data_IF_495617292543
#
_entry.id   IF_495617292543
#
_cell.length_a   1.000
_cell.length_b   1.000
_cell.length_c   1.000
_cell.angle_alpha   90.00
_cell.angle_beta   90.00
_cell.angle_gamma   90.00
#
_symmetry.space_group_name_H-M   'P 1'
#
loop_
_entity.id
_entity.type
_entity.pdbx_description
1 polymer ?
#
# COMPACT_ATOMS: atom_id res chain seq x y z
N UNK A 1 27.08 -5.02 75.50
CA UNK A 1 25.71 -4.51 74.99
C UNK A 1 24.71 -3.46 74.44
N UNK A 2 24.46 -3.19 73.59
CA UNK A 2 23.91 -1.86 72.91
C UNK A 2 22.54 -2.38 72.00
N UNK A 3 21.47 -1.95 72.52
CA UNK A 3 20.38 -2.66 72.23
C UNK A 3 19.82 -1.59 71.05
N UNK A 4 20.00 -2.28 69.82
CA UNK A 4 19.28 -1.41 68.30
C UNK A 4 17.65 -1.84 68.25
N UNK A 5 17.23 -0.47 68.69
CA UNK A 5 15.80 -0.05 68.91
C UNK A 5 15.32 0.20 66.83
N UNK A 6 14.93 -0.82 66.31
CA UNK A 6 14.10 -0.26 65.57
C UNK A 6 12.91 0.00 65.60
N UNK A 7 13.18 1.23 65.02
CA UNK A 7 11.63 1.74 64.47
C UNK A 7 11.27 2.09 63.37
N UNK A 8 10.08 0.36 63.21
CA UNK A 8 9.44 0.57 62.35
C UNK A 8 8.25 1.61 62.32
N UNK A 9 7.84 2.67 61.44
CA UNK A 9 7.03 3.06 61.97
C UNK A 9 5.41 2.68 60.88
N UNK A 10 4.34 3.15 61.15
CA UNK A 10 3.78 1.52 60.50
C UNK A 10 3.11 2.35 58.82
N UNK A 11 3.22 1.29 58.50
CA UNK A 11 3.06 2.07 56.79
C UNK A 11 1.61 2.40 56.24
N UNK A 12 0.70 1.84 57.53
CA UNK A 12 -0.65 2.41 57.45
C UNK A 12 -0.62 4.33 57.14
N UNK A 13 0.10 4.68 57.63
CA UNK A 13 -0.28 6.15 57.57
C UNK A 13 0.32 6.95 56.71
N UNK A 14 1.13 6.52 56.01
CA UNK A 14 1.75 6.85 54.38
C UNK A 14 0.25 6.86 53.21
N UNK A 15 -0.84 6.17 53.46
CA UNK A 15 -1.26 5.83 52.47
C UNK A 15 -2.62 7.17 53.08
N UNK A 16 -2.66 7.82 54.03
CA UNK A 16 -3.68 8.68 54.44
C UNK A 16 -3.48 10.42 54.08
N UNK A 17 -2.36 10.88 53.67
CA UNK A 17 -2.18 12.36 53.42
C UNK A 17 -2.76 12.51 51.74
N UNK A 18 -4.00 13.18 51.98
CA UNK A 18 -4.57 13.73 50.74
C UNK A 18 -4.08 14.40 49.88
N UNK A 19 -2.15 14.28 50.01
CA UNK A 19 -1.55 15.48 48.78
C UNK A 19 -1.04 13.96 47.66
N UNK A 20 -1.79 13.07 48.05
CA UNK A 20 -1.47 12.29 46.56
C UNK A 20 -2.67 11.48 45.48
N UNK A 21 -3.52 12.15 45.84
CA UNK A 21 -5.02 11.72 44.94
C UNK A 21 -4.56 12.29 44.00
N UNK A 22 -4.02 13.24 43.77
CA UNK A 22 -3.51 13.70 42.04
C UNK A 22 -3.07 12.35 41.06
N UNK A 23 -1.84 11.34 42.14
CA UNK A 23 -1.07 10.49 41.53
C UNK A 23 -2.08 9.22 41.76
N UNK A 24 -2.62 9.26 42.60
CA UNK A 24 -2.92 8.14 42.67
C UNK A 24 -4.49 8.02 41.15
N UNK A 25 -5.16 9.55 41.06
CA UNK A 25 -6.18 10.05 40.23
C UNK A 25 -5.39 9.42 38.54
N UNK A 26 -3.75 9.85 38.59
CA UNK A 26 -3.24 9.46 37.47
C UNK A 26 -2.95 8.41 37.01
N UNK A 27 -2.43 7.73 37.92
CA UNK A 27 -1.89 5.70 37.92
C UNK A 27 -3.54 5.32 37.08
N UNK A 28 -4.98 5.84 37.91
CA UNK A 28 -6.08 4.86 37.58
C UNK A 28 -6.33 5.54 36.25
N UNK A 29 -5.83 6.88 35.63
CA UNK A 29 -6.26 7.26 34.06
C UNK A 29 -5.58 6.52 33.44
N UNK A 30 -4.45 6.24 33.43
CA UNK A 30 -3.53 5.65 32.78
C UNK A 30 -4.33 3.89 32.48
N UNK A 31 -4.08 3.45 33.94
CA UNK A 31 -4.66 2.05 33.61
C UNK A 31 -6.00 1.93 33.32
N UNK A 32 -6.88 2.84 33.27
CA UNK A 32 -8.27 2.75 32.54
C UNK A 32 -7.97 3.03 30.95
N UNK A 33 -6.79 3.88 30.77
CA UNK A 33 -6.92 3.71 29.10
C UNK A 33 -5.78 2.63 28.68
N UNK A 34 -5.27 2.17 29.08
CA UNK A 34 -4.31 0.57 29.13
C UNK A 34 -5.44 -0.45 28.88
N UNK A 35 -6.24 -0.70 29.71
CA UNK A 35 -7.30 -1.27 29.61
C UNK A 35 -8.12 -1.11 28.47
N UNK A 36 -8.45 -0.21 28.25
CA UNK A 36 -9.37 0.43 27.18
C UNK A 36 -8.43 -0.10 25.63
N UNK A 37 -7.12 0.33 25.84
CA UNK A 37 -6.52 -0.14 24.59
C UNK A 37 -6.24 -1.81 24.21
N UNK A 38 -6.70 -2.89 25.11
CA UNK A 38 -6.07 -4.19 25.49
C UNK A 38 -7.68 -4.72 25.08
N UNK A 39 -8.66 -4.21 25.24
CA UNK A 39 -9.96 -4.61 25.09
C UNK A 39 -10.80 -3.25 24.73
N UNK A 40 -10.50 -3.01 23.44
CA UNK A 40 -11.51 -1.46 22.90
C UNK A 40 -12.62 -2.39 22.62
N UNK A 41 -13.72 -1.18 23.27
CA UNK A 41 -15.16 -1.52 22.95
C UNK A 41 -15.62 -1.07 21.61
N UNK A 42 -16.12 -2.10 20.55
CA UNK A 42 -16.68 -2.14 19.60
C UNK A 42 -16.89 -0.35 18.84
N UNK A 43 -17.83 0.40 20.04
CA UNK A 43 -18.23 1.75 19.78
C UNK A 43 -16.99 2.39 19.76
N UNK A 44 -15.87 2.33 20.68
CA UNK A 44 -14.98 3.52 20.84
C UNK A 44 -13.80 2.89 19.27
N UNK A 45 -13.38 2.18 19.07
CA UNK A 45 -12.74 1.39 17.80
C UNK A 45 -13.56 2.20 16.78
N UNK A 46 -14.69 2.18 16.11
CA UNK A 46 -15.52 1.97 15.02
C UNK A 46 -15.84 3.95 15.52
N UNK A 47 -15.80 4.32 16.33
CA UNK A 47 -15.76 6.17 16.32
C UNK A 47 -13.97 6.41 15.48
N UNK A 48 -13.23 5.74 16.07
CA UNK A 48 -11.81 6.38 15.92
C UNK A 48 -11.03 6.13 15.07
N UNK A 49 -11.94 4.72 13.64
CA UNK A 49 -11.30 4.50 12.11
C UNK A 49 -12.25 5.71 11.68
N UNK A 50 -13.21 5.81 12.00
CA UNK A 50 -14.35 7.05 10.90
C UNK A 50 -13.45 8.01 10.91
N UNK A 51 -12.86 8.61 12.32
CA UNK A 51 -11.67 9.96 12.65
C UNK A 51 -10.91 10.03 11.89
N UNK A 52 -10.20 8.77 11.67
CA UNK A 52 -8.66 8.12 11.23
C UNK A 52 -9.08 8.45 9.79
N UNK A 53 -9.86 7.87 9.16
CA UNK A 53 -10.56 7.90 7.21
C UNK A 53 -10.94 9.53 7.69
N UNK A 54 -11.19 9.81 7.79
CA UNK A 54 -12.02 11.49 7.76
C UNK A 54 -10.51 12.41 7.82
N UNK A 55 -9.90 12.34 8.56
CA UNK A 55 -8.14 12.86 8.33
C UNK A 55 -7.16 12.60 7.54
N UNK A 56 -7.13 11.44 7.67
CA UNK A 56 -6.89 10.44 6.13
C UNK A 56 -7.48 11.24 4.52
N UNK A 57 -8.59 11.38 4.55
CA UNK A 57 -9.15 11.77 3.12
C UNK A 57 -8.78 13.50 3.01
N UNK A 58 -8.72 13.93 4.43
CA UNK A 58 -8.48 15.87 4.05
C UNK A 58 -6.79 15.78 3.81
N UNK A 59 -6.32 14.78 4.48
CA UNK A 59 -4.61 14.92 4.26
C UNK A 59 -4.72 14.68 3.01
N UNK A 60 -5.35 13.44 2.34
CA UNK A 60 -5.09 13.26 0.84
C UNK A 60 -5.65 14.45 -0.24
N UNK A 61 -6.40 15.33 0.55
CA UNK A 61 -6.94 16.35 -0.70
C UNK A 61 -5.91 17.58 -0.42
N UNK A 62 -5.37 17.84 0.74
CA UNK A 62 -4.82 18.84 1.13
C UNK A 62 -3.26 18.97 0.29
N UNK A 63 -2.52 17.52 0.28
CA UNK A 63 -1.25 16.95 0.04
C UNK A 63 -1.24 17.25 -1.50
N UNK A 64 -0.08 18.49 -1.77
CA UNK A 64 0.30 18.53 -3.11
C UNK A 64 0.66 17.74 -3.76
N UNK A 65 -0.51 17.55 -4.87
CA UNK A 65 -0.29 16.72 -6.24
C UNK A 65 1.13 16.84 -6.21
N UNK A 66 2.07 15.82 -6.56
CA UNK A 66 3.39 15.58 -6.94
C UNK A 66 3.64 16.69 -7.95
N UNK A 67 4.04 17.82 -8.05
CA UNK A 67 4.15 18.61 -8.72
C UNK A 67 5.44 17.53 -9.76
N UNK A 68 4.86 17.24 -10.83
CA UNK A 68 5.16 16.60 -11.83
C UNK A 68 6.63 17.81 -12.61
N UNK A 69 7.82 17.42 -12.31
CA UNK A 69 9.06 18.36 -12.40
C UNK A 69 8.68 18.57 -14.12
N UNK A 70 9.01 19.38 -14.91
CA UNK A 70 8.62 19.76 -16.27
C UNK A 70 9.49 18.64 -17.02
N UNK A 71 10.76 18.36 -16.51
CA UNK A 71 11.78 17.44 -16.95
C UNK A 71 10.88 15.75 -16.46
N UNK A 72 9.89 15.48 -16.16
CA UNK A 72 9.41 14.35 -15.19
C UNK A 72 8.93 13.71 -16.87
N UNK A 73 9.85 12.85 -17.71
CA UNK A 73 9.55 11.82 -18.75
C UNK A 73 9.08 11.04 -18.65
N UNK A 74 8.34 9.97 -17.59
CA UNK A 74 7.11 9.44 -17.45
C UNK A 74 6.33 9.54 -17.46
N UNK A 75 5.96 8.45 -18.25
CA UNK A 75 4.27 8.30 -18.98
C UNK A 75 4.14 7.13 -18.48
N UNK A 76 2.82 6.89 -17.73
CA UNK A 76 2.16 5.89 -17.49
C UNK A 76 0.57 5.70 -17.97
N UNK A 77 0.99 4.72 -19.05
CA UNK A 77 -0.01 3.97 -19.73
C UNK A 77 -0.95 3.00 -19.08
N UNK A 78 -2.42 3.16 -19.00
CA UNK A 78 -3.28 2.48 -18.24
C UNK A 78 -4.11 1.42 -18.75
N UNK A 79 -4.36 0.30 -18.50
CA UNK A 79 -4.96 -0.38 -19.39
C UNK A 79 -7.02 -0.51 -18.47
N UNK A 80 -7.37 0.74 -18.98
CA UNK A 80 -8.87 0.72 -18.51
C UNK A 80 -9.66 0.13 -18.97
N UNK A 81 -10.92 0.10 -18.62
CA UNK A 81 -12.53 -0.28 -19.39
C UNK A 81 -12.41 0.29 -20.52
N UNK A 82 -12.31 1.46 -20.63
CA UNK A 82 -12.54 2.11 -22.51
C UNK A 82 -11.58 0.93 -22.99
N UNK A 83 -10.24 1.58 -22.66
CA UNK A 83 -9.41 0.49 -23.35
C UNK A 83 -9.73 -0.87 -24.33
N UNK A 84 -10.58 -1.35 -23.04
CA UNK A 84 -11.03 -2.73 -23.25
C UNK A 84 -12.14 -2.96 -24.23
N UNK A 85 -12.73 -1.96 -24.14
CA UNK A 85 -13.68 -2.14 -24.94
C UNK A 85 -13.79 -1.62 -26.29
N UNK A 86 -12.39 -0.40 -26.52
CA UNK A 86 -11.67 -0.07 -27.74
C UNK A 86 -10.83 -1.21 -28.48
N UNK A 87 -9.83 -2.06 -27.75
CA UNK A 87 -9.66 -2.82 -28.20
C UNK A 87 -8.87 -4.07 -28.09
N UNK A 88 -10.46 -4.53 -26.92
CA UNK A 88 -11.05 -6.15 -26.79
C UNK A 88 -10.08 -6.36 -25.71
N UNK A 89 -11.30 -7.25 -25.11
CA UNK A 89 -10.59 -7.57 -23.63
C UNK A 89 -9.06 -8.43 -23.48
N UNK A 90 -8.51 -8.11 -22.27
CA UNK A 90 -7.55 -8.66 -22.00
C UNK A 90 -7.36 -10.14 -21.24
N UNK A 91 -6.60 -10.87 -21.09
CA UNK A 91 -5.31 -11.00 -21.66
C UNK A 91 -4.96 -10.50 -23.59
N UNK A 92 -4.52 -9.85 -24.16
CA UNK A 92 -3.71 -9.28 -24.79
C UNK A 92 -3.08 -10.45 -25.29
N UNK A 93 -2.54 -11.05 -26.94
CA UNK A 93 -2.05 -12.02 -27.60
C UNK A 93 -0.92 -10.74 -27.48
N UNK A 94 0.26 -11.65 -27.49
CA UNK A 94 2.00 -10.78 -27.27
C UNK A 94 2.21 -9.70 -28.82
N UNK A 95 1.58 -10.50 -30.19
CA UNK A 95 1.83 -9.68 -30.93
C UNK A 95 1.30 -8.26 -30.85
N UNK A 96 0.22 -8.09 -30.11
CA UNK A 96 -0.76 -6.59 -29.89
C UNK A 96 0.05 -5.82 -29.28
N UNK A 97 0.70 -6.72 -28.08
CA UNK A 97 1.51 -6.13 -27.05
C UNK A 97 2.95 -5.62 -27.78
N UNK A 98 3.50 -6.17 -28.57
CA UNK A 98 4.63 -5.92 -29.57
C UNK A 98 4.70 -4.96 -30.43
N UNK A 99 3.25 -4.38 -31.00
CA UNK A 99 2.55 -3.65 -31.76
C UNK A 99 2.38 -1.70 -30.77
N UNK A 100 2.17 -2.21 -29.72
CA UNK A 100 1.96 -1.10 -28.65
C UNK A 100 3.59 -0.62 -27.97
N UNK A 101 4.25 -1.89 -28.09
CA UNK A 101 5.83 -1.27 -27.50
C UNK A 101 6.66 -0.67 -28.88
N UNK A 102 6.37 -1.07 -30.03
CA UNK A 102 6.74 -0.58 -31.41
C UNK A 102 6.62 1.06 -31.66
N UNK A 103 4.89 1.26 -31.41
CA UNK A 103 4.41 2.63 -31.43
C UNK A 103 5.15 3.24 -30.39
N UNK A 104 5.12 2.81 -29.21
CA UNK A 104 5.82 3.40 -28.01
C UNK A 104 7.06 4.23 -28.47
N UNK A 105 8.00 3.04 -28.87
CA UNK A 105 9.63 3.73 -29.10
C UNK A 105 9.71 4.71 -30.31
N UNK A 106 8.34 4.54 -31.59
CA UNK A 106 8.64 5.42 -32.37
C UNK A 106 8.17 6.94 -32.03
N UNK A 107 7.34 7.12 -30.77
CA UNK A 107 7.00 8.22 -30.09
C UNK A 107 8.41 8.56 -29.35
N UNK A 108 10.00 7.71 -29.44
CA UNK A 108 10.81 8.43 -28.87
C UNK A 108 11.08 7.96 -27.02
N UNK A 109 10.12 6.56 -26.72
CA UNK A 109 10.18 6.54 -25.49
C UNK A 109 11.45 5.91 -25.42
N UNK A 110 12.43 5.93 -24.23
CA UNK A 110 13.78 5.60 -24.25
C UNK A 110 13.76 4.17 -23.40
N UNK A 111 12.77 4.22 -22.37
CA UNK A 111 12.36 2.48 -21.76
C UNK A 111 11.20 2.29 -21.64
N UNK A 112 10.73 0.99 -21.57
CA UNK A 112 9.34 0.70 -21.52
C UNK A 112 9.19 -0.42 -20.80
N UNK A 113 8.73 0.10 -19.33
CA UNK A 113 8.53 -1.22 -18.28
C UNK A 113 7.04 -1.61 -18.24
N UNK A 114 7.07 -2.85 -18.22
CA UNK A 114 5.85 -3.49 -18.07
C UNK A 114 5.51 -3.64 -17.07
N UNK A 115 4.28 -3.92 -16.33
CA UNK A 115 3.47 -4.22 -15.56
C UNK A 115 2.28 -4.87 -15.63
N UNK A 116 2.95 -6.38 -16.33
CA UNK A 116 2.41 -7.39 -16.77
C UNK A 116 3.17 -8.51 -17.05
N UNK A 117 1.95 -9.60 -16.48
CA UNK A 117 3.04 -10.96 -16.33
C UNK A 117 2.75 -11.83 -17.11
N UNK A 118 3.45 -12.41 -17.96
CA UNK A 118 3.54 -13.55 -19.70
C UNK A 118 4.25 -14.74 -18.51
N UNK A 119 3.21 -15.35 -18.27
CA UNK A 119 4.08 -16.40 -17.01
C UNK A 119 4.19 -17.74 -18.29
N UNK A 120 2.93 -17.63 -19.23
CA UNK A 120 3.14 -18.91 -20.51
C UNK A 120 3.48 -18.52 -21.50
N UNK A 121 4.17 -19.26 -22.99
CA UNK A 121 4.06 -18.78 -24.34
C UNK A 121 3.05 -19.03 -24.55
N UNK A 122 2.73 -17.80 -25.30
CA UNK A 122 1.74 -17.73 -26.55
C UNK A 122 0.92 -18.59 -27.40
N UNK A 123 -0.02 -19.11 -27.03
CA UNK A 123 -0.33 -20.18 -27.65
C UNK A 123 -0.78 -19.91 -29.36
N UNK A 124 -1.12 -18.57 -29.38
CA UNK A 124 -1.43 -18.39 -30.47
C UNK A 124 -0.87 -17.97 -31.61
N UNK A 125 0.57 -17.16 -31.24
CA UNK A 125 2.07 -16.95 -31.91
C UNK A 125 1.93 -18.80 -32.48
N UNK A 126 1.69 -19.74 -31.98
CA UNK A 126 2.47 -20.91 -32.53
C UNK A 126 1.67 -20.99 -33.62
N UNK A 127 0.60 -21.00 -34.03
CA UNK A 127 -0.30 -21.19 -34.92
C UNK A 127 -0.52 -20.37 -36.05
N UNK A 128 0.12 -18.65 -36.10
CA UNK A 128 -0.02 -18.09 -37.06
C UNK A 128 1.07 -18.06 -37.62
N UNK A 129 2.44 -18.84 -36.68
CA UNK A 129 4.38 -18.96 -37.07
C UNK A 129 4.71 -20.81 -37.47
N UNK A 130 3.37 -20.94 -37.70
CA UNK A 130 3.34 -22.57 -38.33
C UNK A 130 4.05 -22.32 -39.24
N UNK A 131 5.42 -23.54 -39.46
CA UNK A 131 6.77 -22.68 -40.21
C UNK A 131 6.73 -21.98 -41.54
N UNK A 132 6.92 -21.30 -41.98
CA UNK A 132 7.24 -20.63 -43.13
C UNK A 132 7.67 -21.75 -44.01
N UNK A 133 7.22 -22.42 -44.83
CA UNK A 133 7.86 -23.51 -45.34
C UNK A 133 8.27 -22.90 -46.23
N UNK A 134 10.24 -22.84 -46.06
CA UNK A 134 11.22 -21.81 -46.30
C UNK A 134 11.57 -22.66 -47.86
N UNK A 135 11.11 -24.02 -48.37
CA UNK A 135 11.02 -24.58 -49.61
C UNK A 135 10.04 -24.00 -50.41
N UNK A 136 8.88 -22.78 -49.94
CA UNK A 136 8.16 -22.26 -50.99
C UNK A 136 8.62 -21.45 -51.43
N UNK A 137 9.90 -20.30 -50.77
CA UNK A 137 9.91 -19.12 -50.76
C UNK A 137 11.52 -19.36 -51.77
N UNK A 138 12.10 -20.36 -52.34
CA UNK A 138 13.03 -20.54 -52.74
C UNK A 138 13.16 -20.90 -54.00
N UNK A 139 11.84 -21.27 -54.84
CA UNK A 139 11.74 -22.22 -56.24
C UNK A 139 11.39 -21.14 -57.23
N UNK A 140 12.23 -20.12 -56.73
CA UNK A 140 11.83 -18.68 -57.96
C UNK A 140 12.73 -17.67 -57.87
N UNK A 141 14.06 -18.09 -58.46
CA UNK A 141 14.68 -17.29 -58.80
C UNK A 141 15.82 -18.96 -59.79
#
# INVERSE_FOLDING_TARGET
MMSMRTRFKPLTRWLAEGKRLPTYLGIAVTMLVLWLHLSPPAIVDGLLERLEYLVYDQRFRVMPKAEKPEDNKIVIVDLDERSLQAEGQFPWNRIKVGRLAEKLRDYGVLVVGFDITFPEPDRSIRDLLAPIDLETLGGGI
#
